data_IF_656786440672
#
_entry.id   IF_656786440672
#
_cell.length_a   1.000
_cell.length_b   1.000
_cell.length_c   1.000
_cell.angle_alpha   90.00
_cell.angle_beta   90.00
_cell.angle_gamma   90.00
#
_symmetry.space_group_name_H-M   'P 1'
#
loop_
_entity.id
_entity.type
_entity.pdbx_description
1 polymer ?
#
# COMPACT_ATOMS: atom_id res chain seq x y z
N UNK A 1 18.55 5.11 -7.94
CA UNK A 1 18.37 4.02 -6.69
C UNK A 1 19.26 2.79 -7.54
N UNK A 2 20.17 2.30 -7.15
CA UNK A 2 20.75 1.19 -8.19
C UNK A 2 19.88 -0.01 -7.52
N UNK A 3 19.16 -1.12 -8.32
CA UNK A 3 18.82 -2.11 -7.68
C UNK A 3 19.51 -3.22 -7.42
N UNK A 4 21.00 -2.68 -7.61
CA UNK A 4 22.03 -3.98 -6.99
C UNK A 4 21.98 -3.79 -5.49
N UNK A 5 20.96 -3.87 -5.06
CA UNK A 5 21.10 -3.76 -3.30
C UNK A 5 21.18 -5.73 -3.00
N UNK A 6 21.62 -6.05 -1.93
CA UNK A 6 22.03 -7.16 -1.42
C UNK A 6 20.77 -8.31 -1.76
N UNK A 7 21.09 -9.42 -2.56
CA UNK A 7 20.67 -10.26 -3.16
C UNK A 7 19.19 -10.54 -2.29
N UNK A 8 18.45 -10.36 -3.02
CA UNK A 8 16.99 -10.82 -2.23
C UNK A 8 16.87 -12.25 -2.10
N UNK A 9 15.93 -12.98 -1.18
CA UNK A 9 15.96 -14.37 -0.97
C UNK A 9 15.32 -14.67 -2.24
N UNK A 10 15.60 -15.96 -2.95
CA UNK A 10 14.81 -16.43 -3.93
C UNK A 10 13.24 -16.85 -3.64
N UNK A 11 12.25 -15.76 -4.40
CA UNK A 11 11.16 -15.86 -4.39
C UNK A 11 10.63 -17.30 -4.31
N UNK A 12 9.61 -17.79 -3.44
CA UNK A 12 8.90 -18.64 -3.10
C UNK A 12 7.72 -19.01 -4.07
N UNK A 13 8.11 -19.70 -5.43
CA UNK A 13 7.10 -20.07 -6.42
C UNK A 13 7.11 -20.77 -6.82
N UNK A 14 5.52 -21.93 -7.60
CA UNK A 14 6.22 -22.77 -8.06
C UNK A 14 6.11 -22.74 -9.89
N UNK A 15 6.23 -21.21 -10.56
CA UNK A 15 5.95 -21.11 -11.56
C UNK A 15 7.44 -20.78 -12.40
N UNK A 16 7.48 -20.75 -13.88
CA UNK A 16 9.37 -20.86 -14.16
C UNK A 16 9.66 -18.82 -13.79
N UNK A 17 8.81 -18.24 -13.24
CA UNK A 17 9.15 -16.84 -13.41
C UNK A 17 9.01 -16.43 -11.83
N UNK A 18 10.07 -15.85 -11.41
CA UNK A 18 10.05 -15.37 -9.50
C UNK A 18 8.92 -14.25 -9.57
N UNK A 19 7.89 -14.36 -8.81
CA UNK A 19 7.27 -12.98 -8.45
C UNK A 19 7.74 -13.04 -6.85
N UNK A 20 7.78 -11.40 -6.74
CA UNK A 20 7.75 -10.55 -5.52
C UNK A 20 6.85 -10.89 -4.80
N UNK A 21 6.36 -11.83 -3.99
CA UNK A 21 5.20 -11.61 -3.05
C UNK A 21 5.13 -10.63 -1.70
N UNK A 22 4.07 -10.66 -1.25
CA UNK A 22 4.03 -9.83 -0.36
C UNK A 22 5.64 -9.56 0.68
N UNK A 23 5.83 -11.14 1.50
CA UNK A 23 6.23 -11.11 2.33
C UNK A 23 7.89 -10.70 2.02
N UNK A 24 8.30 -10.75 0.65
CA UNK A 24 9.44 -10.54 -0.35
C UNK A 24 9.61 -8.91 -0.14
N UNK A 25 8.42 -8.06 -0.33
CA UNK A 25 8.63 -7.02 -0.29
C UNK A 25 8.47 -6.33 1.37
N UNK A 26 7.69 -6.81 1.97
CA UNK A 26 7.90 -6.84 3.65
C UNK A 26 9.57 -7.01 4.14
N UNK A 27 9.85 -7.71 3.63
CA UNK A 27 11.72 -8.21 4.01
C UNK A 27 12.25 -7.26 3.45
N UNK A 28 12.08 -6.91 2.20
CA UNK A 28 12.56 -5.99 1.72
C UNK A 28 13.01 -4.13 2.08
N UNK A 29 11.83 -3.53 2.96
CA UNK A 29 11.45 -2.99 3.60
C UNK A 29 11.90 -2.87 5.04
N UNK A 30 12.28 -3.93 5.57
CA UNK A 30 12.97 -4.33 6.91
C UNK A 30 14.10 -3.97 6.45
N UNK A 31 14.53 -4.51 5.67
CA UNK A 31 16.29 -4.28 5.40
C UNK A 31 16.62 -2.85 5.05
N UNK A 32 15.66 -2.16 4.28
CA UNK A 32 15.41 -0.57 3.94
C UNK A 32 15.65 0.24 5.39
N UNK A 33 14.55 -0.50 6.53
CA UNK A 33 14.41 0.11 7.68
C UNK A 33 16.22 0.18 8.47
N UNK A 34 16.22 -0.50 8.46
CA UNK A 34 17.48 -1.20 9.26
C UNK A 34 18.87 -0.76 8.49
N UNK A 35 19.13 -0.38 7.34
CA UNK A 35 19.88 0.32 6.48
C UNK A 35 19.75 1.74 6.72
N UNK A 36 18.65 2.41 6.58
CA UNK A 36 18.44 3.77 7.31
C UNK A 36 18.83 4.04 8.86
N UNK A 37 18.52 3.13 9.53
CA UNK A 37 18.65 2.87 10.73
C UNK A 37 20.31 3.33 11.24
N UNK A 38 20.85 2.56 10.39
CA UNK A 38 22.45 2.74 10.66
C UNK A 38 23.47 4.00 10.06
N UNK A 39 21.92 4.68 8.90
CA UNK A 39 22.74 5.96 8.62
C UNK A 39 22.49 6.88 9.07
N UNK A 40 21.68 7.34 10.14
CA UNK A 40 21.15 8.42 10.95
C UNK A 40 21.14 8.15 12.31
N UNK A 41 21.63 9.32 13.21
CA UNK A 41 21.80 9.14 14.91
C UNK A 41 20.74 8.45 15.59
N UNK A 42 21.01 8.03 16.55
CA UNK A 42 20.53 7.07 17.15
C UNK A 42 19.17 7.59 18.29
N UNK A 43 19.44 8.66 18.24
CA UNK A 43 18.28 9.64 18.60
C UNK A 43 17.13 10.38 17.54
N UNK A 44 18.07 10.21 16.28
CA UNK A 44 16.99 10.64 15.35
C UNK A 44 15.06 9.71 15.06
N UNK A 45 14.09 10.12 14.77
CA UNK A 45 12.99 9.77 15.46
C UNK A 45 12.82 9.27 13.86
N UNK A 46 12.23 7.95 14.00
CA UNK A 46 11.61 7.48 12.40
C UNK A 46 10.37 7.51 12.63
N UNK A 47 9.90 7.82 10.74
CA UNK A 47 8.46 7.78 11.18
C UNK A 47 8.14 6.90 9.32
N UNK A 48 7.21 6.02 9.79
CA UNK A 48 6.85 5.40 8.72
C UNK A 48 5.30 5.93 8.22
N UNK A 49 5.57 5.92 7.01
CA UNK A 49 4.07 6.30 6.15
C UNK A 49 3.46 4.91 5.03
N UNK A 50 2.23 4.70 5.13
CA UNK A 50 2.11 3.50 4.78
C UNK A 50 0.96 4.14 3.92
N UNK A 51 0.51 4.14 2.64
CA UNK A 51 -0.69 4.40 1.72
C UNK A 51 -0.79 3.18 1.37
N UNK A 52 -2.48 2.46 1.37
CA UNK A 52 -3.24 1.51 1.00
C UNK A 52 -3.01 -0.14 1.64
N UNK A 53 -2.03 -0.96 0.51
CA UNK A 53 -1.20 -1.93 0.94
C UNK A 53 0.03 -1.79 1.85
N UNK A 54 0.75 -0.33 1.84
CA UNK A 54 1.90 -0.03 2.38
C UNK A 54 1.39 0.25 3.60
N UNK A 55 0.57 0.66 4.22
CA UNK A 55 0.08 0.66 5.12
C UNK A 55 -0.25 -0.79 6.65
N UNK A 56 -0.98 -1.97 5.43
CA UNK A 56 -0.49 -3.12 5.86
C UNK A 56 1.33 -3.02 6.46
N UNK A 57 1.81 -3.25 5.38
CA UNK A 57 3.40 -2.95 5.00
C UNK A 57 4.52 -2.41 6.59
N UNK A 58 3.71 -1.30 6.90
CA UNK A 58 4.04 -0.31 7.80
C UNK A 58 3.70 -1.12 9.43
N UNK A 59 2.54 -1.71 9.57
CA UNK A 59 1.92 -2.50 10.71
C UNK A 59 3.37 -3.80 10.58
N UNK A 60 3.31 -4.13 9.89
CA UNK A 60 4.46 -5.49 9.59
C UNK A 60 5.78 -4.81 9.99
N UNK A 61 6.39 -3.65 9.61
CA UNK A 61 7.65 -3.34 10.42
C UNK A 61 7.20 -2.69 11.21
N UNK A 62 6.71 -2.13 12.19
CA UNK A 62 6.35 -1.96 13.56
C UNK A 62 6.78 -3.24 14.45
N UNK A 63 5.56 -4.45 13.50
CA UNK A 63 5.85 -5.64 14.04
C UNK A 63 7.21 -5.98 14.42
N UNK A 64 8.15 -5.88 13.71
CA UNK A 64 9.54 -6.43 13.68
C UNK A 64 10.30 -5.26 14.30
N UNK A 65 9.91 -3.92 14.02
CA UNK A 65 10.87 -2.63 14.45
C UNK A 65 10.67 -1.95 15.25
N UNK A 66 9.75 -2.06 16.58
CA UNK A 66 8.58 -1.14 17.10
C UNK A 66 9.82 -0.58 17.93
N UNK A 67 10.83 -0.73 18.44
CA UNK A 67 12.04 -0.15 19.28
C UNK A 67 12.60 0.55 18.34
N UNK A 68 12.53 0.67 16.63
CA UNK A 68 13.16 1.83 16.08
C UNK A 68 12.20 2.40 14.89
N UNK A 69 10.84 2.54 15.33
CA UNK A 69 9.52 3.18 14.66
C UNK A 69 9.10 4.36 15.99
N UNK A 70 8.99 5.12 15.88
CA UNK A 70 8.50 6.45 16.36
C UNK A 70 7.20 6.42 15.97
N UNK A 71 6.50 6.73 15.35
CA UNK A 71 5.50 6.90 14.86
C UNK A 71 4.56 6.67 13.17
N UNK A 72 3.77 6.13 13.09
CA UNK A 72 3.29 5.94 11.64
C UNK A 72 1.90 6.46 11.48
N UNK A 73 2.05 6.89 10.07
CA UNK A 73 0.69 7.70 9.28
C UNK A 73 0.43 6.53 8.43
N UNK A 74 -0.95 6.41 8.58
CA UNK A 74 -1.41 5.42 7.77
C UNK A 74 -2.59 5.92 6.70
N UNK A 75 -2.62 6.21 5.45
CA UNK A 75 -3.52 6.59 4.42
C UNK A 75 -4.16 5.49 4.00
N UNK A 76 -5.45 6.13 3.77
CA UNK A 76 -6.30 5.20 3.19
C UNK A 76 -6.48 3.67 3.15
N UNK A 77 -5.88 2.73 4.78
CA UNK A 77 -5.29 1.83 5.00
C UNK A 77 -5.94 0.69 4.72
N UNK A 78 -5.91 -0.33 3.82
CA UNK A 78 -6.12 -1.56 3.71
C UNK A 78 -5.11 -2.69 4.42
N UNK A 79 -5.54 -2.51 6.12
CA UNK A 79 -4.95 -3.42 7.00
C UNK A 79 -5.48 -4.42 7.22
N UNK A 80 -7.15 -4.76 7.01
CA UNK A 80 -7.79 -5.94 7.19
C UNK A 80 -8.82 -6.19 6.43
N UNK A 81 -9.35 -7.27 6.59
CA UNK A 81 -10.39 -8.10 5.86
C UNK A 81 -10.35 -7.92 4.32
N UNK A 82 -9.33 -7.37 3.90
CA UNK A 82 -9.48 -7.06 2.49
C UNK A 82 -9.50 -7.41 1.00
N UNK A 83 -9.96 -8.58 1.88
CA UNK A 83 -10.87 -10.06 0.88
C UNK A 83 -12.47 -9.38 0.80
N UNK A 84 -12.92 -8.47 1.92
CA UNK A 84 -14.27 -8.25 1.51
C UNK A 84 -14.71 -7.10 1.39
N UNK A 85 -13.45 -5.81 0.52
CA UNK A 85 -13.28 -5.07 0.20
C UNK A 85 -14.35 -5.20 -1.29
N UNK A 86 -15.51 -4.22 -1.47
CA UNK A 86 -16.08 -4.46 -2.72
C UNK A 86 -15.05 -4.58 -4.13
N UNK A 87 -13.98 -3.52 -4.15
CA UNK A 87 -13.11 -3.90 -5.05
C UNK A 87 -12.53 -4.90 -5.05
N UNK A 88 -12.08 -5.63 -3.98
CA UNK A 88 -12.11 -6.62 -4.45
C UNK A 88 -12.13 -7.76 -5.12
N UNK A 89 -13.76 -7.90 -4.96
CA UNK A 89 -14.30 -9.09 -5.44
C UNK A 89 -14.78 -8.63 -6.90
N UNK A 90 -14.15 -8.03 -7.59
CA UNK A 90 -13.92 -7.22 -9.19
C UNK A 90 -12.90 -7.98 -9.67
N UNK A 91 -11.69 -7.47 -8.54
CA UNK A 91 -10.22 -8.09 -9.07
C UNK A 91 -9.94 -8.95 -8.94
N UNK A 92 -10.71 -9.96 -8.18
CA UNK A 92 -10.24 -11.52 -7.95
C UNK A 92 -10.46 -12.08 -9.56
N UNK A 93 -11.35 -11.51 -10.29
CA UNK A 93 -11.66 -12.37 -11.87
C UNK A 93 -10.22 -12.46 -12.95
N UNK A 94 -9.14 -11.08 -11.82
CA UNK A 94 -7.41 -11.70 -12.57
C UNK A 94 -6.89 -12.53 -12.19
N UNK A 95 -7.66 -12.79 -10.45
CA UNK A 95 -7.06 -14.24 -10.67
C UNK A 95 -7.07 -15.36 -11.10
N UNK A 96 -8.43 -15.59 -12.31
CA UNK A 96 -8.52 -16.64 -12.64
C UNK A 96 -7.76 -16.82 -13.67
N UNK A 97 -7.21 -17.90 -14.11
CA UNK A 97 -5.97 -18.47 -15.02
C UNK A 97 -6.02 -17.44 -15.85
N UNK A 98 -7.36 -18.32 -17.05
CA UNK A 98 -7.22 -18.02 -18.81
C UNK A 98 -6.83 -16.38 -18.11
N UNK A 99 -8.01 -15.42 -17.64
CA UNK A 99 -7.81 -13.71 -17.56
C UNK A 99 -6.46 -13.79 -16.92
N UNK A 100 -5.74 -13.96 -16.33
CA UNK A 100 -4.11 -13.71 -15.87
C UNK A 100 -3.32 -14.17 -17.02
N UNK A 101 -3.39 -15.37 -17.67
CA UNK A 101 -2.95 -15.45 -18.85
C UNK A 101 -3.25 -14.34 -20.45
N UNK A 102 -4.33 -14.08 -20.16
CA UNK A 102 -4.32 -12.79 -21.42
C UNK A 102 -4.09 -12.28 -20.77
N UNK A 103 -3.64 -11.20 -19.84
CA UNK A 103 -3.73 -9.83 -19.46
C UNK A 103 -2.06 -9.90 -19.53
N UNK A 104 -1.27 -11.12 -19.01
CA UNK A 104 0.50 -11.19 -19.34
C UNK A 104 0.44 -11.20 -21.07
N UNK A 105 0.06 -11.94 -21.32
CA UNK A 105 0.08 -12.42 -23.02
C UNK A 105 0.15 -10.74 -23.47
N UNK A 106 -1.32 -9.97 -22.98
CA UNK A 106 -1.39 -8.56 -23.56
C UNK A 106 -0.48 -7.31 -23.39
N UNK A 107 0.07 -7.44 -22.18
CA UNK A 107 1.34 -6.72 -21.61
C UNK A 107 2.58 -7.08 -22.20
N UNK A 108 2.88 -8.80 -22.69
CA UNK A 108 3.82 -8.89 -23.25
C UNK A 108 3.86 -8.04 -24.65
N UNK A 109 3.08 -8.60 -25.38
CA UNK A 109 2.47 -7.69 -26.50
C UNK A 109 2.76 -6.17 -26.43
N UNK A 110 1.93 -5.58 -25.49
CA UNK A 110 2.69 -4.26 -25.35
C UNK A 110 3.59 -3.76 -25.53
N UNK A 111 4.74 -4.38 -24.60
CA UNK A 111 5.99 -4.23 -24.17
C UNK A 111 7.05 -4.26 -25.42
N UNK A 112 6.26 -4.66 -26.54
CA UNK A 112 7.02 -4.48 -28.09
C UNK A 112 6.69 -3.44 -29.13
N UNK A 113 6.19 -2.38 -28.02
CA UNK A 113 5.02 -0.94 -28.88
C UNK A 113 6.46 -0.24 -28.72
N UNK A 114 6.80 0.74 -29.43
CA UNK A 114 8.09 1.66 -28.79
C UNK A 114 7.15 2.70 -27.85
N UNK A 115 7.59 3.14 -26.98
CA UNK A 115 7.31 3.74 -25.74
C UNK A 115 6.65 4.90 -26.10
N UNK A 116 6.88 5.67 -27.12
CA UNK A 116 6.11 6.57 -27.40
C UNK A 116 4.81 6.62 -28.51
N UNK A 117 4.52 5.75 -28.91
CA UNK A 117 3.25 4.75 -29.13
C UNK A 117 2.44 4.58 -27.97
N UNK A 118 2.84 3.64 -26.92
CA UNK A 118 1.83 3.54 -25.93
C UNK A 118 2.12 4.60 -24.95
N UNK A 119 2.96 5.36 -24.82
CA UNK A 119 2.76 7.10 -24.39
C UNK A 119 0.88 7.49 -24.93
N UNK A 120 1.08 7.93 -26.20
CA UNK A 120 0.36 8.37 -26.81
C UNK A 120 -0.73 7.66 -26.89
N UNK A 121 -0.78 6.19 -27.07
CA UNK A 121 -2.38 5.18 -26.46
C UNK A 121 -2.85 5.84 -24.98
N UNK A 122 -1.63 5.36 -24.32
CA UNK A 122 -2.47 5.53 -23.07
C UNK A 122 -2.85 7.43 -22.80
N UNK A 123 -2.40 8.10 -23.12
CA UNK A 123 -2.82 9.47 -23.27
C UNK A 123 -4.20 9.81 -23.59
N UNK A 124 -4.88 8.96 -24.14
CA UNK A 124 -6.15 8.98 -24.50
C UNK A 124 -7.18 8.16 -24.05
N UNK A 125 -6.57 7.24 -23.46
CA UNK A 125 -7.84 6.58 -21.70
C UNK A 125 -7.86 6.82 -20.74
N UNK A 126 -8.83 6.77 -19.89
CA UNK A 126 -8.76 6.74 -18.70
C UNK A 126 -7.26 6.84 -17.83
N UNK A 127 -6.10 5.85 -18.21
CA UNK A 127 -5.44 6.07 -17.22
C UNK A 127 -4.33 7.51 -17.92
N UNK A 128 -4.68 8.40 -18.42
CA UNK A 128 -4.36 9.88 -18.87
C UNK A 128 -3.51 10.08 -18.03
N UNK A 129 -3.90 10.11 -16.85
CA UNK A 129 -3.24 11.12 -15.47
C UNK A 129 -1.89 10.84 -14.64
N UNK A 130 -1.14 9.27 -15.40
CA UNK A 130 0.14 9.29 -15.23
C UNK A 130 0.64 8.30 -16.62
N UNK A 131 0.54 9.31 -17.79
CA UNK A 131 0.84 7.99 -18.85
C UNK A 131 2.26 7.58 -18.75
N UNK A 132 3.24 8.15 -17.99
CA UNK A 132 4.63 7.99 -18.57
C UNK A 132 4.85 6.23 -17.28
N UNK A 133 4.23 6.42 -16.13
CA UNK A 133 4.18 5.59 -15.20
C UNK A 133 3.73 4.41 -15.52
N UNK A 134 2.35 4.45 -16.15
CA UNK A 134 1.55 3.45 -16.73
C UNK A 134 2.03 3.16 -17.74
N UNK A 135 2.85 3.62 -18.26
CA UNK A 135 3.07 3.07 -20.26
C UNK A 135 4.72 2.37 -19.54
N UNK A 136 5.39 3.06 -18.49
CA UNK A 136 6.54 1.92 -18.44
C UNK A 136 6.17 0.97 -17.40
N UNK A 137 4.95 0.52 -16.50
CA UNK A 137 4.48 -0.43 -16.11
C UNK A 137 3.76 -1.17 -17.01
N UNK A 138 3.07 -1.09 -17.82
CA UNK A 138 2.85 -1.99 -18.89
C UNK A 138 4.09 -2.26 -19.83
N UNK A 139 5.32 -1.99 -19.87
CA UNK A 139 6.19 -1.96 -20.73
C UNK A 139 7.06 -3.04 -20.14
N UNK A 140 6.67 -3.49 -18.80
CA UNK A 140 7.11 -4.28 -17.83
C UNK A 140 6.55 -5.44 -17.97
N UNK A 141 6.02 -6.91 -18.67
CA UNK A 141 5.24 -7.70 -18.45
C UNK A 141 5.15 -8.61 -17.28
N UNK A 142 5.89 -8.42 -16.95
CA UNK A 142 6.64 -8.95 -15.00
C UNK A 142 5.90 -8.06 -13.98
N UNK A 143 5.61 -7.25 -14.11
CA UNK A 143 5.27 -5.95 -13.20
C UNK A 143 4.27 -6.27 -12.97
N UNK A 144 3.41 -6.40 -13.75
CA UNK A 144 2.02 -6.15 -13.82
C UNK A 144 1.00 -7.68 -13.23
N UNK A 145 2.56 -8.63 -14.00
CA UNK A 145 1.98 -10.26 -12.91
C UNK A 145 2.42 -10.48 -11.73
N UNK A 146 3.86 -9.31 -11.58
CA UNK A 146 3.98 -9.13 -9.86
C UNK A 146 2.78 -8.71 -9.17
N UNK A 147 2.06 -7.28 -9.57
CA UNK A 147 0.69 -7.23 -9.11
C UNK A 147 -0.03 -7.77 -8.33
N UNK A 148 -1.06 -8.54 -9.92
CA UNK A 148 -1.77 -9.66 -9.88
C UNK A 148 -0.99 -11.04 -8.59
N UNK A 149 -0.26 -11.22 -8.53
CA UNK A 149 0.71 -12.65 -7.52
C UNK A 149 0.24 -11.61 -6.28
N UNK A 150 0.72 -10.44 -6.09
CA UNK A 150 0.87 -9.90 -4.68
C UNK A 150 -0.92 -9.69 -4.28
N UNK A 151 -1.50 -9.24 -5.29
CA UNK A 151 -3.46 -9.20 -5.05
C UNK A 151 -3.32 -10.34 -4.36
N UNK A 152 -2.89 -11.37 -4.42
CA UNK A 152 -3.52 -12.59 -3.99
C UNK A 152 -2.51 -12.74 -3.08
N UNK A 153 -1.58 -12.82 -2.47
CA UNK A 153 -1.16 -12.60 -1.00
C UNK A 153 -2.25 -11.62 0.14
N UNK A 154 -2.32 -10.46 -0.49
CA UNK A 154 -2.95 -9.61 0.26
C UNK A 154 -4.42 -10.32 0.35
N UNK A 155 -5.19 -10.89 -0.35
CA UNK A 155 -6.48 -11.69 -0.07
C UNK A 155 -5.79 -12.88 0.99
N UNK A 156 -5.27 -13.27 0.88
CA UNK A 156 -4.93 -14.64 1.93
C UNK A 156 -3.87 -13.79 3.10
N UNK A 157 -3.38 -13.19 3.68
CA UNK A 157 -2.23 -12.32 4.16
C UNK A 157 -3.15 -11.47 5.22
N UNK A 158 -3.64 -10.25 4.27
CA UNK A 158 -4.60 -9.52 5.33
C UNK A 158 -6.25 -9.84 5.97
N UNK A 159 -6.36 -10.55 7.10
CA UNK A 159 -7.57 -10.77 7.13
C UNK A 159 -7.67 -9.70 8.58
N UNK A 160 -7.17 -10.20 10.09
CA UNK A 160 -7.22 -9.49 10.73
C UNK A 160 -5.94 -8.44 11.55
N UNK A 161 -6.05 -7.93 12.80
CA UNK A 161 -5.04 -6.78 12.86
C UNK A 161 -4.98 -7.87 13.94
N UNK A 162 -3.33 -8.97 13.98
CA UNK A 162 -2.96 -9.20 15.60
C UNK A 162 -3.17 -8.79 16.82
N UNK A 163 -3.51 -8.86 18.03
CA UNK A 163 -3.09 -8.72 19.17
C UNK A 163 -1.84 -7.83 19.45
N UNK A 164 -0.59 -8.96 18.80
CA UNK A 164 0.91 -8.15 19.07
C UNK A 164 1.32 -7.17 18.65
N UNK A 165 0.50 -7.47 17.48
CA UNK A 165 0.68 -6.12 16.47
C UNK A 165 0.24 -4.66 17.02
N UNK A 166 -1.23 -4.83 17.91
CA UNK A 166 -1.82 -3.86 18.34
C UNK A 166 -1.46 -3.56 19.27
N UNK A 167 -0.59 -4.10 20.12
CA UNK A 167 -0.03 -4.11 21.36
C UNK A 167 1.15 -3.63 21.36
N UNK A 168 2.34 -3.62 20.16
CA UNK A 168 3.25 -2.84 19.94
C UNK A 168 2.96 -1.58 19.41
N UNK A 169 1.56 -1.04 19.05
CA UNK A 169 1.16 0.36 18.78
C UNK A 169 0.76 1.38 19.79
N UNK A 170 0.70 0.14 21.03
CA UNK A 170 0.38 1.30 22.20
C UNK A 170 1.26 2.59 22.48
N UNK A 171 2.95 2.15 22.27
CA UNK A 171 3.55 3.57 22.68
C UNK A 171 3.88 3.88 21.93
N UNK A 172 3.32 3.89 20.31
CA UNK A 172 3.74 4.70 19.25
C UNK A 172 2.21 5.99 19.14
N UNK A 173 2.79 6.87 18.24
CA UNK A 173 2.24 7.79 17.59
C UNK A 173 1.07 6.57 16.27
N UNK A 174 0.33 6.50 16.45
CA UNK A 174 -0.31 6.15 14.93
C UNK A 174 -1.65 6.92 14.97
N UNK A 175 -1.50 7.73 13.16
CA UNK A 175 -2.47 8.08 12.65
C UNK A 175 -2.97 7.48 11.35
N UNK A 176 -4.49 7.35 11.51
CA UNK A 176 -4.83 6.86 10.42
C UNK A 176 -5.92 7.66 9.85
N UNK A 177 -6.15 8.33 8.25
CA UNK A 177 -6.68 8.95 7.43
C UNK A 177 -7.38 7.95 6.40
N UNK A 178 -8.89 8.33 6.44
CA UNK A 178 -9.50 7.20 5.99
C UNK A 178 -10.31 7.78 4.88
N UNK A 179 -11.34 7.43 3.55
CA UNK A 179 -12.07 7.86 2.48
C UNK A 179 -12.99 7.90 3.23
N UNK A 180 -14.13 9.12 2.98
CA UNK A 180 -15.28 9.43 3.37
C UNK A 180 -16.57 8.38 3.11
N UNK A 181 -16.90 7.82 4.33
CA UNK A 181 -17.89 7.12 4.66
C UNK A 181 -17.08 5.63 3.53
N UNK A 182 -18.06 4.96 2.55
CA UNK A 182 -17.64 3.69 1.67
C UNK A 182 -17.93 4.39 0.40
N UNK A 183 -17.01 5.32 0.51
CA UNK A 183 -16.63 6.18 -0.99
C UNK A 183 -15.36 5.47 -1.43
N UNK A 184 -14.59 4.84 -0.41
CA UNK A 184 -13.36 3.84 -0.76
C UNK A 184 -14.00 2.25 -0.80
N UNK A 185 -13.79 2.09 -1.97
CA UNK A 185 -14.06 0.47 -2.43
C UNK A 185 -13.24 -0.47 -1.69
N UNK A 186 -11.95 0.26 -1.44
CA UNK A 186 -10.77 -0.69 -0.91
C UNK A 186 -11.26 -0.93 0.96
N UNK A 187 -11.21 0.54 1.29
CA UNK A 187 -11.31 0.70 2.63
C UNK A 187 -12.70 1.11 3.14
N UNK A 188 -13.50 0.59 3.38
CA UNK A 188 -14.85 0.65 3.36
C UNK A 188 -14.93 1.79 5.50
N UNK A 189 -16.35 1.73 5.40
CA UNK A 189 -16.35 2.33 6.93
C UNK A 189 -16.61 0.91 7.79
N UNK A 190 -16.58 -0.43 7.12
CA UNK A 190 -16.27 -1.63 8.29
C UNK A 190 -14.74 -1.56 8.40
N UNK A 191 -13.89 -1.63 7.48
CA UNK A 191 -12.68 -1.84 7.94
C UNK A 191 -12.61 -0.81 8.64
N UNK A 192 -12.85 0.36 8.75
CA UNK A 192 -12.29 1.78 9.22
C UNK A 192 -13.04 1.34 10.95
N UNK A 193 -13.91 0.97 11.11
CA UNK A 193 -14.19 0.80 12.70
C UNK A 193 -14.03 -0.93 12.91
N UNK A 194 -13.05 -1.36 12.08
CA UNK A 194 -12.55 -2.31 12.51
C UNK A 194 -11.23 -2.20 13.06
N UNK A 195 -10.35 -1.72 12.51
CA UNK A 195 -8.92 -1.20 12.80
C UNK A 195 -9.24 -0.32 13.91
N UNK A 196 -10.04 0.71 13.97
CA UNK A 196 -10.30 1.58 14.98
C UNK A 196 -10.41 1.10 16.34
N UNK A 197 -11.21 -0.05 16.31
CA UNK A 197 -11.54 -1.39 17.52
C UNK A 197 -10.33 -1.87 17.94
N UNK A 198 -9.34 -2.40 16.91
CA UNK A 198 -7.97 -3.51 17.04
C UNK A 198 -6.91 -2.17 17.56
N UNK A 199 -6.74 -1.15 16.98
CA UNK A 199 -5.43 -0.51 16.97
C UNK A 199 -5.69 0.49 18.65
N UNK A 200 -7.01 0.45 19.10
CA UNK A 200 -7.35 1.56 19.80
C UNK A 200 -7.38 3.08 19.25
N UNK A 201 -7.89 3.23 18.09
CA UNK A 201 -8.17 4.68 17.82
C UNK A 201 -8.81 5.58 18.07
N UNK A 202 -8.47 6.61 18.33
CA UNK A 202 -9.94 7.75 19.12
C UNK A 202 -10.52 8.50 17.64
N UNK A 203 -11.78 8.61 17.54
CA UNK A 203 -12.19 9.23 16.10
C UNK A 203 -11.59 10.52 16.43
N UNK A 204 -11.35 11.46 15.32
CA UNK A 204 -10.85 12.99 15.46
C UNK A 204 -11.59 13.41 13.95
N UNK A 205 -12.22 14.75 14.09
CA UNK A 205 -13.08 15.20 13.16
C UNK A 205 -12.50 16.54 12.25
N UNK A 206 -11.48 17.10 13.00
CA UNK A 206 -10.86 18.21 12.60
C UNK A 206 -9.25 18.10 12.33
N UNK A 207 -9.29 18.04 11.06
CA UNK A 207 -7.76 17.74 10.83
C UNK A 207 -6.57 19.08 10.23
N UNK A 208 -7.46 20.16 10.18
CA UNK A 208 -6.54 21.05 9.45
C UNK A 208 -5.86 22.01 10.12
N UNK A 209 -6.43 21.82 11.64
CA UNK A 209 -5.64 23.14 12.25
C UNK A 209 -5.17 23.12 13.71
N UNK A 210 -5.39 22.15 13.92
CA UNK A 210 -5.26 21.68 15.40
C UNK A 210 -4.47 20.68 15.63
N UNK A 211 -3.98 20.34 16.69
CA UNK A 211 -3.10 19.24 16.71
C UNK A 211 -3.52 17.69 17.59
N UNK A 212 -4.16 16.68 17.12
CA UNK A 212 -5.17 15.50 17.49
C UNK A 212 -4.94 15.68 19.25
N UNK A 213 -5.42 15.76 19.83
CA UNK A 213 -5.85 15.34 21.52
C UNK A 213 -5.12 14.22 21.95
N UNK A 214 -4.91 12.62 20.95
CA UNK A 214 -4.64 12.14 21.84
C UNK A 214 -2.93 11.37 20.31
N UNK A 215 -2.06 10.08 20.91
CA UNK A 215 -1.36 9.79 20.19
C UNK A 215 -2.56 8.94 19.44
N UNK A 216 -3.06 8.26 19.72
CA UNK A 216 -3.57 6.90 18.59
C UNK A 216 -5.21 7.72 17.91
N UNK A 217 -4.84 8.12 16.85
CA UNK A 217 -5.89 8.91 16.06
C UNK A 217 -6.41 8.04 14.84
N UNK A 218 -7.76 8.02 14.21
CA UNK A 218 -8.50 8.09 13.19
C UNK A 218 -9.46 8.94 12.46
N UNK A 219 -9.27 9.62 11.26
CA UNK A 219 -9.53 10.77 10.54
C UNK A 219 -10.21 10.62 9.58
N UNK A 220 -11.47 10.82 9.52
CA UNK A 220 -12.35 10.84 7.97
C UNK A 220 -11.70 11.99 7.15
N UNK A 221 -11.44 11.95 5.88
CA UNK A 221 -11.07 12.90 5.00
C UNK A 221 -12.90 13.24 4.57
N UNK A 222 -12.71 14.71 4.89
CA UNK A 222 -14.11 15.49 4.38
C UNK A 222 -13.87 15.61 3.07
N UNK A 223 -12.75 16.10 2.49
CA UNK A 223 -12.79 16.37 0.86
C UNK A 223 -13.30 14.99 -0.42
N UNK A 224 -13.74 14.18 -0.05
CA UNK A 224 -13.82 12.74 -0.22
C UNK A 224 -13.12 12.32 -1.57
N UNK A 225 -11.72 12.46 -0.88
CA UNK A 225 -10.36 12.31 -1.65
C UNK A 225 -10.33 10.73 -2.42
N UNK A 226 -10.68 10.04 -3.52
CA UNK A 226 -10.25 8.89 -3.30
C UNK A 226 -9.39 8.21 -3.39
N UNK A 227 -9.37 6.81 -2.93
CA UNK A 227 -8.75 5.62 -2.49
C UNK A 227 -7.00 5.93 -3.44
N UNK A 228 -7.05 6.19 -4.63
CA UNK A 228 -5.66 6.71 -5.36
C UNK A 228 -5.57 8.21 -5.33
N UNK A 229 -5.44 8.67 -4.15
CA UNK A 229 -5.70 10.33 -4.12
C UNK A 229 -3.95 10.47 -4.53
N UNK A 230 -3.27 9.72 -4.95
CA UNK A 230 -1.48 10.34 -4.74
C UNK A 230 -1.03 9.99 -6.60
N UNK A 231 -2.38 10.12 -7.39
CA UNK A 231 -2.38 10.67 -8.82
C UNK A 231 -3.10 11.80 -9.41
N UNK A 232 -4.10 12.35 -8.28
CA UNK A 232 -4.23 13.72 -8.68
C UNK A 232 -4.52 14.43 -7.89
N UNK A 233 -3.89 14.02 -6.08
CA UNK A 233 -4.42 14.96 -5.14
C UNK A 233 -3.70 15.00 -3.81
N UNK A 234 -1.97 14.53 -4.69
CA UNK A 234 -0.99 14.42 -3.46
C UNK A 234 -1.00 16.17 -2.45
N UNK A 235 -1.27 17.05 -3.19
CA UNK A 235 -1.27 18.58 -2.43
C UNK A 235 -2.34 18.33 -1.20
N UNK A 236 -3.14 17.84 -1.50
CA UNK A 236 -4.06 17.79 -0.87
C UNK A 236 -4.14 16.77 0.82
N UNK A 237 -3.54 15.95 0.36
CA UNK A 237 -3.03 14.88 1.35
C UNK A 237 -1.66 15.57 2.45
N UNK A 238 -0.63 16.24 1.05
CA UNK A 238 0.42 17.04 2.11
C UNK A 238 0.18 17.70 3.13
N UNK A 239 -0.75 18.70 3.04
CA UNK A 239 -1.69 19.72 3.75
C UNK A 239 -2.08 18.71 4.92
N UNK A 240 -2.41 17.70 5.17
CA UNK A 240 -3.01 16.84 6.23
C UNK A 240 -2.34 16.27 6.79
N UNK A 241 -1.05 15.65 6.48
CA UNK A 241 0.49 14.87 7.34
C UNK A 241 1.45 16.08 7.46
#
# INVERSE_FOLDING_TARGET
IDETGPEAPPPTGVWPFRYYGLEDQIASQSRALDTLRDLVPPSTPLFVQGHSLGAFMALQLLNMHADKIHAMYLLFPAICHIAQAPQARITRTFLFMPVFALVHMMCWILSRIPRSWLYWIIGHTSLRYSPDATADLVARPYAVATAVYMFHDELRMIKDIPTHVAERAKDKIVRSYWGQGDSDSWSTSFHRRHAESALHLDRWQNVIHTAPPSKHTSTECQDALPHAFCLRHSEAIARIT
#
